data_IF_864479466958
#
_entry.id   IF_864479466958
#
_cell.length_a   1.000
_cell.length_b   1.000
_cell.length_c   1.000
_cell.angle_alpha   90.00
_cell.angle_beta   90.00
_cell.angle_gamma   90.00
#
_symmetry.space_group_name_H-M   'P 1'
#
loop_
_entity.id
_entity.type
_entity.pdbx_description
1 polymer ?
#
# COMPACT_ATOMS: atom_id res chain seq x y z
N UNK A 1 6.02 5.85 -8.42
CA UNK A 1 5.01 5.89 -7.69
C UNK A 1 4.82 7.18 -7.16
N UNK A 2 4.35 8.67 -6.41
CA UNK A 2 4.56 10.06 -6.20
C UNK A 2 4.20 10.38 -4.51
N UNK A 3 4.97 10.92 -4.19
CA UNK A 3 4.32 11.46 -2.78
C UNK A 3 4.69 12.94 -2.95
N UNK A 4 3.97 13.88 -1.37
CA UNK A 4 4.27 15.06 -1.71
C UNK A 4 4.36 15.54 -0.15
N UNK A 5 4.34 14.71 0.60
CA UNK A 5 4.91 14.74 2.01
C UNK A 5 6.08 14.54 2.38
N UNK A 6 6.95 14.79 3.67
CA UNK A 6 8.12 15.04 3.61
C UNK A 6 8.29 13.47 4.50
N UNK A 7 7.42 13.61 5.57
CA UNK A 7 7.45 12.16 6.49
C UNK A 7 7.19 11.21 5.38
N UNK A 8 6.29 10.86 4.90
CA UNK A 8 5.46 9.85 3.92
C UNK A 8 6.97 9.62 2.68
N UNK A 9 7.59 10.52 2.06
CA UNK A 9 8.27 10.32 1.68
C UNK A 9 9.81 9.76 1.98
N UNK A 10 10.22 10.31 3.16
CA UNK A 10 11.21 9.44 4.26
C UNK A 10 10.56 7.98 4.23
N UNK A 11 9.56 7.62 4.67
CA UNK A 11 9.21 6.21 4.97
C UNK A 11 9.32 6.07 3.60
N UNK A 12 8.59 5.99 2.86
CA UNK A 12 9.11 5.21 1.30
C UNK A 12 10.34 5.18 1.28
N UNK A 13 11.43 5.80 1.12
CA UNK A 13 12.77 5.97 1.28
C UNK A 13 13.46 4.54 1.85
N UNK A 14 13.04 4.42 3.10
CA UNK A 14 13.45 3.96 4.27
C UNK A 14 12.75 2.54 4.02
N UNK A 15 11.39 2.11 3.92
CA UNK A 15 11.43 1.43 3.41
C UNK A 15 11.65 0.69 1.93
N UNK A 16 11.95 1.43 0.84
CA UNK A 16 12.88 1.04 -0.08
C UNK A 16 14.12 0.11 0.41
N UNK A 17 14.80 0.86 1.39
CA UNK A 17 16.45 0.87 1.96
C UNK A 17 16.25 -0.77 2.65
N UNK A 18 15.31 -0.60 3.65
CA UNK A 18 15.61 -1.89 4.53
C UNK A 18 14.79 -2.80 4.46
N UNK A 19 13.53 -2.70 3.47
CA UNK A 19 13.20 -4.10 2.80
C UNK A 19 13.20 -4.37 2.01
N UNK A 20 13.66 -5.81 1.24
CA UNK A 20 13.74 -6.28 0.53
C UNK A 20 11.97 -6.52 -0.10
N UNK A 21 11.12 -7.29 0.71
CA UNK A 21 9.60 -7.31 0.24
C UNK A 21 8.92 -5.70 -0.05
N UNK A 22 9.38 -5.13 0.90
CA UNK A 22 8.81 -3.04 0.17
C UNK A 22 9.30 -3.11 -1.83
N UNK A 23 10.95 -3.11 -1.25
CA UNK A 23 11.61 -2.89 -2.84
C UNK A 23 10.43 -3.75 -4.06
N UNK A 24 10.42 -4.80 -3.92
CA UNK A 24 10.02 -5.67 -5.11
C UNK A 24 8.54 -4.85 -5.24
N UNK A 25 7.83 -4.59 -3.94
CA UNK A 25 6.36 -4.36 -4.42
C UNK A 25 6.56 -2.93 -5.32
N UNK A 26 7.70 -1.79 -4.89
CA UNK A 26 7.81 -0.61 -5.61
C UNK A 26 8.14 -1.30 -7.02
N UNK A 27 9.19 -1.33 -6.94
CA UNK A 27 9.61 -1.99 -8.44
C UNK A 27 8.89 -3.13 -9.30
N UNK A 28 7.78 -3.78 -9.20
CA UNK A 28 6.60 -4.10 -9.79
C UNK A 28 5.87 -3.04 -10.07
N UNK A 29 5.50 -2.40 -9.38
CA UNK A 29 4.38 -0.62 -9.75
C UNK A 29 4.91 -0.43 -10.68
N UNK A 30 6.38 0.48 -10.43
CA UNK A 30 7.13 0.97 -11.60
C UNK A 30 7.78 0.52 -12.47
N UNK A 31 6.89 -0.83 -12.43
CA UNK A 31 7.06 -1.64 -14.55
C UNK A 31 6.07 -1.40 -14.74
N UNK A 32 4.96 -1.19 -14.26
CA UNK A 32 3.41 -1.28 -14.79
C UNK A 32 2.90 0.04 -14.97
N UNK A 33 1.36 0.34 -15.59
CA UNK A 33 0.74 1.60 -16.03
C UNK A 33 0.19 2.04 -14.69
N UNK A 34 0.34 1.84 -13.36
CA UNK A 34 -0.31 2.05 -12.15
C UNK A 34 0.39 3.07 -11.80
N UNK A 35 -0.27 4.50 -11.95
CA UNK A 35 0.39 5.79 -10.65
C UNK A 35 0.08 6.05 -9.41
N UNK A 36 0.50 5.20 -8.20
CA UNK A 36 0.16 5.58 -6.95
C UNK A 36 0.26 6.67 -6.03
N UNK A 37 -0.90 7.51 -6.02
CA UNK A 37 -0.04 8.89 -4.78
C UNK A 37 -0.55 8.31 -3.59
N UNK A 38 0.76 8.83 -2.72
CA UNK A 38 0.47 8.09 -1.41
C UNK A 38 0.41 9.79 -0.81
N UNK A 39 -0.49 10.16 0.27
CA UNK A 39 -1.06 11.17 0.90
C UNK A 39 -1.43 11.02 2.35
N UNK A 40 -0.69 11.77 2.76
CA UNK A 40 -0.88 11.84 5.00
C UNK A 40 -2.39 11.83 4.78
N UNK A 41 -2.83 11.50 5.92
CA UNK A 41 -4.38 11.58 6.41
C UNK A 41 -5.19 10.66 7.20
N UNK A 42 -6.27 10.42 7.24
CA UNK A 42 -7.26 9.45 8.19
C UNK A 42 -7.84 8.98 6.63
N UNK A 43 -8.33 7.38 7.22
CA UNK A 43 -9.19 7.00 6.40
C UNK A 43 -10.63 7.61 6.44
N UNK A 44 -11.75 7.66 5.62
CA UNK A 44 -13.00 7.92 5.72
C UNK A 44 -13.99 7.20 6.38
N UNK A 45 -12.84 6.16 6.44
CA UNK A 45 -14.47 4.92 7.23
C UNK A 45 -13.78 4.41 8.19
N UNK A 46 -13.47 4.85 9.37
CA UNK A 46 -13.30 3.93 10.93
C UNK A 46 -12.07 3.91 11.06
N UNK A 47 -11.29 3.20 12.39
CA UNK A 47 -10.30 3.75 12.66
C UNK A 47 -9.12 2.71 11.85
N UNK A 48 -9.04 2.89 10.77
CA UNK A 48 -8.07 2.72 9.87
C UNK A 48 -6.37 2.92 9.53
N UNK A 49 -5.59 2.39 9.74
CA UNK A 49 -4.34 3.59 9.68
C UNK A 49 -3.77 3.55 8.11
N UNK A 50 -4.07 3.14 7.14
CA UNK A 50 -4.00 3.07 5.91
C UNK A 50 -5.00 3.16 5.25
N UNK A 51 -5.73 3.18 3.96
CA UNK A 51 -6.41 2.90 3.14
C UNK A 51 -6.26 2.87 2.01
N UNK A 52 -6.50 2.50 1.14
CA UNK A 52 -5.89 2.55 -0.39
C UNK A 52 -7.51 2.77 -0.94
N UNK A 53 -7.77 4.07 -0.46
CA UNK A 53 -9.17 4.93 -0.58
C UNK A 53 -10.24 5.10 -2.12
N UNK A 54 -9.50 5.35 -3.25
CA UNK A 54 -10.29 5.33 -4.46
C UNK A 54 -8.99 5.36 -5.72
N UNK A 55 -9.78 4.41 -7.01
CA UNK A 55 -9.53 4.59 -8.16
C UNK A 55 -9.65 6.33 -8.84
N UNK A 56 -8.23 6.91 -8.88
CA UNK A 56 -8.29 8.37 -9.01
C UNK A 56 -8.85 8.32 -10.68
N UNK A 57 -8.77 7.97 -11.96
CA UNK A 57 -9.16 7.84 -13.17
C UNK A 57 -8.28 7.00 -14.12
N UNK A 58 -8.28 6.90 -14.85
CA UNK A 58 -7.60 7.09 -16.01
C UNK A 58 -7.18 8.13 -17.07
N UNK A 59 -5.76 7.99 -17.41
CA UNK A 59 -5.54 9.04 -18.68
C UNK A 59 -4.68 8.53 -19.87
N UNK A 60 -5.30 8.50 -20.78
CA UNK A 60 -4.57 7.29 -21.56
C UNK A 60 -4.21 5.74 -21.23
N UNK A 61 -3.44 5.52 -21.24
CA UNK A 61 -3.17 4.07 -20.93
C UNK A 61 -2.81 3.89 -19.28
N UNK A 62 -2.43 5.34 -18.62
CA UNK A 62 -2.18 5.06 -16.84
C UNK A 62 -3.20 5.24 -16.10
N UNK A 63 -3.06 4.26 -15.24
CA UNK A 63 -4.29 4.03 -13.84
C UNK A 63 -3.92 4.82 -12.84
N UNK A 64 -4.64 5.56 -12.69
CA UNK A 64 -4.50 6.35 -11.26
C UNK A 64 -5.04 5.87 -10.13
N UNK A 65 -4.05 5.94 -8.77
CA UNK A 65 -4.43 5.21 -7.43
C UNK A 65 -4.05 6.20 -6.59
N UNK A 66 -4.88 6.34 -5.18
CA UNK A 66 -4.89 7.23 -4.25
C UNK A 66 -4.83 6.72 -2.57
N UNK A 67 -3.72 6.06 -2.35
CA UNK A 67 -3.29 6.02 -0.65
C UNK A 67 -2.97 7.06 0.24
N UNK A 68 -3.72 6.95 1.37
CA UNK A 68 -3.89 7.79 2.44
C UNK A 68 -3.32 6.81 3.62
N UNK A 69 -2.70 7.53 3.84
CA UNK A 69 -1.61 6.70 5.50
C UNK A 69 -1.93 7.92 6.59
N UNK A 70 -1.87 7.04 7.90
CA UNK A 70 -1.83 7.86 9.13
C UNK A 70 -0.47 8.13 9.57
N UNK A 71 -0.43 9.82 9.72
CA UNK A 71 1.58 10.15 10.39
C UNK A 71 1.13 9.64 11.87
N UNK A 72 0.21 9.53 12.63
CA UNK A 72 -0.02 8.89 14.00
C UNK A 72 1.08 7.11 14.40
N UNK A 73 1.00 6.76 13.02
CA UNK A 73 2.28 5.22 13.40
C UNK A 73 3.61 5.87 13.12
N UNK A 74 3.94 4.73 14.53
CA UNK A 74 5.61 4.21 14.31
C UNK A 74 6.00 4.25 13.10
N UNK A 75 7.98 4.29 12.89
CA UNK A 75 8.34 4.68 12.02
C UNK A 75 8.20 3.47 10.95
N UNK A 76 8.20 1.92 11.57
CA UNK A 76 8.70 0.13 11.17
C UNK A 76 6.82 0.27 10.43
N UNK A 77 6.26 0.11 11.38
CA UNK A 77 4.73 0.64 11.42
C UNK A 77 4.09 1.17 10.08
N UNK A 78 4.33 2.57 9.88
CA UNK A 78 4.25 3.49 8.59
C UNK A 78 4.42 2.76 7.47
N UNK A 79 6.00 2.19 7.41
CA UNK A 79 6.56 1.62 5.97
C UNK A 79 5.81 -0.03 6.02
N UNK A 80 5.50 -0.65 6.99
CA UNK A 80 4.42 -2.10 6.70
C UNK A 80 3.12 -1.19 6.22
N UNK A 81 2.83 -0.30 6.68
CA UNK A 81 1.17 -0.04 6.51
C UNK A 81 1.27 0.28 4.58
N UNK A 82 1.94 1.11 4.36
CA UNK A 82 2.52 1.83 3.34
C UNK A 82 2.71 1.06 2.50
N UNK A 83 3.41 -0.11 2.52
CA UNK A 83 3.80 -1.41 1.70
C UNK A 83 2.70 -2.54 1.58
N UNK A 84 1.90 -2.63 2.71
CA UNK A 84 0.34 -3.09 2.65
C UNK A 84 -0.56 -2.24 1.54
N UNK A 85 -0.79 -1.21 1.32
CA UNK A 85 -1.42 -0.48 0.88
C UNK A 85 -0.82 -0.43 -0.90
N UNK A 86 0.29 -0.63 -0.86
CA UNK A 86 1.06 -0.89 -2.20
C UNK A 86 0.71 -2.17 -2.78
N UNK A 87 0.61 -3.19 -1.61
CA UNK A 87 0.43 -4.33 -2.33
C UNK A 87 -1.14 -4.60 -3.26
N UNK A 88 -2.27 -3.80 -2.69
CA UNK A 88 -3.49 -3.54 -3.38
C UNK A 88 -3.10 -3.09 -4.34
N UNK A 89 -2.85 -1.89 -4.62
CA UNK A 89 -2.15 -1.48 -5.66
C UNK A 89 -1.66 -1.94 -6.52
N UNK A 90 -0.76 -3.56 -6.81
CA UNK A 90 0.18 -3.90 -7.47
C UNK A 90 -0.98 -5.09 -7.63
N UNK A 91 -1.97 -5.58 -6.96
CA UNK A 91 -2.71 -6.62 -7.54
C UNK A 91 -3.78 -5.59 -8.66
N UNK A 92 -4.24 -4.47 -8.68
CA UNK A 92 -4.78 -3.61 -9.55
C UNK A 92 -3.99 -3.92 -10.55
N UNK A 93 -2.94 -3.38 -10.55
CA UNK A 93 -1.72 -3.41 -11.48
C UNK A 93 -1.81 -4.62 -12.53
N UNK A 94 -1.92 -5.81 -11.97
CA UNK A 94 -1.97 -6.94 -12.51
C UNK A 94 -3.55 -7.42 -12.87
N UNK A 95 -4.59 -6.83 -12.85
CA UNK A 95 -5.62 -7.26 -12.91
C UNK A 95 -6.08 -5.89 -14.28
N UNK A 96 -5.57 -6.11 -15.47
CA UNK A 96 -5.90 -5.55 -16.70
C UNK A 96 -7.11 -4.64 -16.53
N UNK A 97 -8.16 -5.60 -16.41
CA UNK A 97 -9.78 -5.17 -16.34
C UNK A 97 -10.04 -4.43 -15.90
N UNK A 98 -9.32 -3.79 -14.17
CA UNK A 98 -9.47 -2.46 -13.28
C UNK A 98 -9.55 -1.27 -14.34
N UNK A 99 -10.43 -0.96 -14.33
CA UNK A 99 -10.19 0.86 -15.04
C UNK A 99 -11.10 1.64 -14.09
N UNK A 100 -11.99 1.24 -12.76
CA UNK A 100 -12.47 1.89 -12.23
C UNK A 100 -12.62 1.63 -10.89
N UNK A 101 -13.56 2.42 -10.10
CA UNK A 101 -13.57 1.97 -8.67
C UNK A 101 -13.87 0.57 -8.89
N UNK A 102 -15.66 0.24 -9.79
CA UNK A 102 -16.71 -0.44 -9.48
C UNK A 102 -15.81 -1.71 -9.84
N UNK A 103 -15.38 -1.84 -10.96
CA UNK A 103 -13.93 -2.90 -11.43
C UNK A 103 -13.10 -3.06 -10.19
N UNK A 104 -12.37 -2.33 -9.69
CA UNK A 104 -11.53 -2.61 -8.33
C UNK A 104 -12.53 -3.42 -7.47
N UNK A 105 -13.48 -2.77 -7.44
CA UNK A 105 -14.12 -3.04 -5.92
C UNK A 105 -14.69 -4.89 -6.19
N UNK A 106 -15.20 -5.47 -7.53
CA UNK A 106 -15.36 -6.57 -7.96
C UNK A 106 -14.07 -7.39 -8.16
N UNK A 107 -12.63 -6.78 -8.39
CA UNK A 107 -11.71 -7.55 -8.24
C UNK A 107 -11.56 -8.15 -6.48
N UNK A 108 -11.64 -6.98 -5.37
CA UNK A 108 -11.18 -7.49 -4.23
C UNK A 108 -12.55 -8.19 -3.67
N UNK A 109 -14.07 -8.04 -4.61
CA UNK A 109 -14.87 -8.91 -3.71
C UNK A 109 -14.22 -10.15 -3.80
N UNK A 110 -13.83 -10.45 -4.87
CA UNK A 110 -13.23 -12.15 -5.72
C UNK A 110 -12.21 -12.60 -4.94
N UNK A 111 -10.78 -11.81 -4.97
CA UNK A 111 -9.53 -12.01 -4.22
C UNK A 111 -9.52 -12.15 -3.25
N UNK A 112 -10.54 -10.93 -2.61
CA UNK A 112 -10.12 -10.88 -0.74
C UNK A 112 -11.54 -11.27 0.01
N UNK A 113 -11.39 -10.94 1.21
CA UNK A 113 -12.45 -11.37 2.00
C UNK A 113 -12.29 -10.24 3.08
N UNK A 114 -13.65 -10.39 3.80
CA UNK A 114 -13.91 -9.04 4.70
C UNK A 114 -13.20 -9.01 5.64
N UNK A 115 -12.37 -8.21 6.30
CA UNK A 115 -11.88 -8.05 7.45
C UNK A 115 -11.48 -7.10 8.40
N UNK A 116 -12.45 -6.24 7.59
CA UNK A 116 -12.17 -4.54 8.22
C UNK A 116 -13.24 -4.41 9.18
N UNK A 117 -12.45 -4.56 10.44
CA UNK A 117 -12.99 -4.35 12.36
C UNK A 117 -13.72 -2.96 12.09
N UNK A 118 -14.42 -2.53 12.28
CA UNK A 118 -15.10 -1.11 12.96
C UNK A 118 -15.63 -0.34 11.54
N UNK A 119 -15.13 -0.57 10.21
CA UNK A 119 -15.14 -0.17 9.10
C UNK A 119 -17.16 0.46 8.70
N UNK A 120 -17.38 1.09 8.12
CA UNK A 120 -19.19 0.95 7.98
C UNK A 120 -19.05 1.14 6.42
N UNK A 121 -18.73 0.09 5.93
CA UNK A 121 -18.75 0.03 4.25
C UNK A 121 -18.25 -1.42 3.46
N UNK A 122 -18.04 -1.58 1.91
CA UNK A 122 -17.52 -2.26 1.93
C UNK A 122 -15.71 -2.18 2.04
N UNK A 123 -15.74 -3.18 2.03
CA UNK A 123 -13.48 -3.20 2.97
C UNK A 123 -13.53 -4.87 2.61
N UNK A 124 -12.69 -5.06 1.90
CA UNK A 124 -11.48 -6.07 1.49
C UNK A 124 -10.22 -5.83 1.53
N UNK A 125 -9.96 -7.57 2.24
CA UNK A 125 -8.88 -7.51 2.47
C UNK A 125 -7.75 -8.48 1.68
N UNK A 126 -6.70 -8.90 1.05
CA UNK A 126 -6.22 -9.95 0.81
C UNK A 126 -4.96 -10.52 1.48
N UNK A 127 -4.91 -11.91 1.62
CA UNK A 127 -3.95 -12.52 2.26
C UNK A 127 -2.64 -12.11 1.65
N UNK A 128 -2.03 -11.48 0.43
CA UNK A 128 -0.67 -10.69 -0.06
C UNK A 128 -0.46 -9.98 0.49
N UNK A 129 -1.42 -8.78 0.77
CA UNK A 129 -0.94 -7.64 1.31
C UNK A 129 -0.71 -7.78 3.22
N UNK A 130 -1.58 -8.52 3.59
CA UNK A 130 -1.29 -8.87 5.01
C UNK A 130 0.23 -10.15 5.13
N UNK A 131 0.46 -11.04 4.24
CA UNK A 131 1.47 -11.46 3.91
C UNK A 131 2.98 -10.67 3.60
N UNK A 132 2.55 -9.33 3.08
CA UNK A 132 3.45 -8.54 2.61
C UNK A 132 3.74 -7.59 3.69
N UNK A 133 2.61 -6.97 4.32
CA UNK A 133 3.14 -6.12 5.80
C UNK A 133 3.42 -7.21 6.19
N UNK A 134 3.24 -8.23 6.47
CA UNK A 134 4.19 -9.07 7.62
C UNK A 134 5.87 -9.36 7.43
N UNK A 135 5.88 -9.79 6.42
CA UNK A 135 7.77 -10.15 5.92
C UNK A 135 8.07 -8.40 6.02
N UNK A 136 7.40 -7.40 5.64
CA UNK A 136 8.49 -5.91 5.64
C UNK A 136 8.43 -5.54 7.48
N UNK A 137 7.82 -6.22 8.26
CA UNK A 137 7.51 -5.71 9.61
C UNK A 137 8.90 -6.77 10.17
N UNK A 138 8.82 -8.16 10.14
CA UNK A 138 9.87 -8.81 10.29
C UNK A 138 11.46 -8.42 9.57
N UNK A 139 11.35 -7.99 7.97
CA UNK A 139 12.38 -7.41 7.78
C UNK A 139 12.81 -6.45 8.70
N UNK A 140 11.98 -5.25 9.02
CA UNK A 140 12.46 -3.91 9.70
C UNK A 140 12.83 -4.34 10.77
N UNK A 141 12.28 -5.46 11.60
CA UNK A 141 12.48 -5.99 13.15
C UNK A 141 13.79 -6.40 12.84
N UNK A 142 14.76 -6.99 11.64
CA UNK A 142 15.66 -7.92 11.76
C UNK A 142 16.92 -7.04 11.91
N UNK A 143 16.69 -5.55 11.77
CA UNK A 143 18.01 -4.40 11.91
C UNK A 143 18.65 -4.90 12.68
N UNK A 144 19.64 -6.00 13.45
CA UNK A 144 20.77 -5.88 14.40
C UNK A 144 21.69 -6.66 14.46
N UNK A 145 23.10 -6.25 14.01
CA UNK A 145 24.29 -6.59 13.89
C UNK A 145 24.78 -6.58 12.74
N UNK A 146 25.84 -5.74 12.36
CA UNK A 146 26.94 -5.99 12.54
C UNK A 146 28.11 -4.24 12.30
N UNK A 147 28.44 -4.05 13.77
CA UNK A 147 30.26 -3.46 14.39
C UNK A 147 30.68 -3.97 14.29
N UNK A 148 31.80 -4.30 13.68
CA UNK A 148 32.82 -5.19 13.73
C UNK A 148 34.29 -4.33 14.39
N UNK A 149 35.02 -5.22 14.97
CA UNK A 149 35.81 -4.05 16.01
C UNK A 149 37.03 -3.18 15.69
#
# INVERSE_FOLDING_TARGET
>A
MRATDGLVLQRLHDGFRRSATFRQVVLALERSNVIVYVLPGFCEVGRVSGCLLRFVGVAGTDRYLRIVVSRALSEDRLIAVVGHELQHAREVAAAVSVTDSKTMLALFRHTGFRECRGVIGECYETRAAIETEDAILKELGKQYHFVRP
#
